data_IF_406461164089
#
_entry.id   IF_406461164089
#
_cell.length_a   1.000
_cell.length_b   1.000
_cell.length_c   1.000
_cell.angle_alpha   90.00
_cell.angle_beta   90.00
_cell.angle_gamma   90.00
#
_symmetry.space_group_name_H-M   'P 1'
#
loop_
_entity.id
_entity.type
_entity.pdbx_description
1 polymer ?
#
# COMPACT_ATOMS: atom_id res chain seq x y z
N UNK A 1 -1.55 -3.24 7.36
CA UNK A 1 -1.50 -1.78 7.62
C UNK A 1 -3.39 -1.01 7.38
N UNK A 2 -3.26 -0.45 7.78
CA UNK A 2 -4.59 0.50 7.60
C UNK A 2 -4.59 2.46 7.34
N UNK A 3 -5.31 2.38 6.16
CA UNK A 3 -5.61 3.36 5.47
C UNK A 3 -4.56 4.38 5.41
N UNK A 4 -4.05 5.60 6.52
CA UNK A 4 -3.13 6.33 6.65
C UNK A 4 -1.78 6.13 6.70
N UNK A 5 -2.00 4.79 7.20
CA UNK A 5 -0.45 4.26 7.17
C UNK A 5 0.50 4.31 6.15
N UNK A 6 0.10 4.04 5.31
CA UNK A 6 0.60 4.24 3.71
C UNK A 6 1.74 5.16 3.86
N UNK A 7 1.51 6.71 4.20
CA UNK A 7 2.01 7.47 4.32
C UNK A 7 3.87 7.22 4.61
N UNK A 8 3.59 6.50 5.83
CA UNK A 8 4.71 5.65 6.69
C UNK A 8 5.67 4.96 6.02
N UNK A 9 6.66 5.05 5.37
CA UNK A 9 7.32 3.72 5.08
C UNK A 9 7.77 2.99 6.39
N UNK A 10 8.16 3.29 7.16
CA UNK A 10 8.28 1.85 8.57
C UNK A 10 7.25 1.33 9.14
N UNK A 11 6.09 1.70 8.13
CA UNK A 11 5.06 0.45 8.46
C UNK A 11 4.89 -0.46 7.90
N UNK A 12 5.38 -0.17 6.14
CA UNK A 12 5.45 -1.33 5.48
C UNK A 12 6.52 -2.10 5.61
N UNK A 13 8.09 -1.10 5.79
CA UNK A 13 8.91 -1.99 6.24
C UNK A 13 8.69 -2.84 7.44
N UNK A 14 8.39 -2.69 8.80
CA UNK A 14 8.29 -3.62 9.70
C UNK A 14 7.16 -4.82 9.57
N UNK A 15 6.16 -4.53 8.52
CA UNK A 15 5.62 -6.07 8.36
C UNK A 15 6.66 -6.90 7.50
N UNK A 16 7.26 -6.04 6.50
CA UNK A 16 8.31 -6.87 5.47
C UNK A 16 9.38 -7.60 5.76
N UNK A 17 9.73 -6.65 7.21
CA UNK A 17 10.98 -7.77 7.82
C UNK A 17 10.55 -8.57 8.95
N UNK A 18 9.35 -8.71 9.06
CA UNK A 18 8.57 -9.49 9.76
C UNK A 18 7.95 -10.56 9.03
N UNK A 19 8.23 -10.84 7.63
CA UNK A 19 8.33 -11.66 6.80
C UNK A 19 6.66 -11.78 6.18
N UNK A 20 6.04 -10.35 5.89
CA UNK A 20 4.71 -10.23 5.10
C UNK A 20 5.22 -10.45 4.01
N UNK A 21 4.79 -11.37 3.15
CA UNK A 21 4.69 -11.77 1.39
C UNK A 21 3.72 -10.55 0.65
N UNK A 22 2.20 -10.79 1.21
CA UNK A 22 1.26 -9.56 0.90
C UNK A 22 1.36 -8.77 2.13
N UNK A 23 0.60 -7.64 1.80
CA UNK A 23 0.56 -6.08 2.81
C UNK A 23 -0.87 -5.75 2.52
N UNK A 24 -1.87 -6.48 3.53
CA UNK A 24 -3.50 -5.63 2.78
C UNK A 24 -3.76 -4.31 3.65
N UNK A 25 -4.38 -3.38 2.52
CA UNK A 25 -3.85 -2.18 3.22
C UNK A 25 -5.84 -1.66 3.29
N UNK A 26 -6.90 -1.85 4.19
CA UNK A 26 -8.06 -1.34 4.52
C UNK A 26 -7.74 0.25 4.30
N UNK A 27 -8.95 0.92 3.14
CA UNK A 27 -8.81 2.27 3.76
C UNK A 27 -9.93 3.21 3.08
N UNK A 28 -9.68 4.17 3.41
CA UNK A 28 -11.17 5.36 2.11
C UNK A 28 -9.84 6.62 2.38
N UNK A 29 -9.41 6.54 1.46
CA UNK A 29 -8.28 7.70 0.93
C UNK A 29 -9.21 8.63 -0.03
N UNK A 30 -8.56 9.52 0.27
CA UNK A 30 -9.16 10.86 -0.48
C UNK A 30 -8.46 11.38 -1.84
N UNK A 31 -7.24 11.33 -1.97
CA UNK A 31 -6.46 11.98 -2.97
C UNK A 31 -5.59 10.91 -3.62
N UNK A 32 -5.02 11.04 -5.11
CA UNK A 32 -4.60 9.90 -5.60
C UNK A 32 -3.27 10.24 -5.77
N UNK A 33 -2.55 10.62 -4.49
CA UNK A 33 -1.29 11.07 -4.35
C UNK A 33 -0.83 9.09 -3.71
N UNK A 34 -2.19 9.01 -2.58
CA UNK A 34 -1.63 7.20 -2.48
C UNK A 34 -1.19 6.51 -3.17
N UNK A 35 -1.47 6.46 -4.47
CA UNK A 35 -1.28 5.57 -5.20
C UNK A 35 0.34 5.69 -5.21
N UNK A 36 1.10 6.82 -5.38
CA UNK A 36 2.59 6.28 -5.63
C UNK A 36 2.99 5.91 -4.28
N UNK A 37 2.72 6.45 -3.49
CA UNK A 37 3.06 6.08 -1.88
C UNK A 37 2.67 4.46 -1.55
N UNK A 38 1.65 3.56 -2.05
CA UNK A 38 1.26 2.17 -2.06
C UNK A 38 2.58 1.80 -3.26
N UNK A 39 2.49 1.96 -3.98
CA UNK A 39 3.37 1.46 -5.21
C UNK A 39 4.80 1.50 -4.80
N UNK A 40 5.31 2.72 -4.02
CA UNK A 40 6.72 2.61 -3.79
C UNK A 40 6.74 1.80 -2.50
N UNK A 41 5.82 1.20 -1.38
CA UNK A 41 5.77 0.10 -0.50
C UNK A 41 5.81 -1.03 -0.61
N UNK A 42 5.28 -1.38 -2.12
CA UNK A 42 5.33 -2.72 -2.78
C UNK A 42 6.80 -2.81 -3.35
N UNK A 43 7.53 -1.83 -4.11
CA UNK A 43 8.84 -1.83 -4.35
C UNK A 43 9.88 -2.01 -3.73
N UNK A 44 10.02 -1.37 -2.48
CA UNK A 44 11.20 -1.04 -1.73
C UNK A 44 11.21 -1.97 -0.78
N UNK A 45 9.81 -3.16 -0.70
CA UNK A 45 9.74 -4.09 0.17
C UNK A 45 9.82 -5.71 -0.50
N UNK A 46 9.59 -5.25 -1.67
CA UNK A 46 9.49 -6.43 -2.66
C UNK A 46 8.16 -7.46 -1.89
N UNK A 47 7.41 -6.87 -1.58
CA UNK A 47 6.16 -7.62 -1.52
C UNK A 47 5.45 -6.96 -2.00
N UNK A 48 3.80 -7.88 -2.24
CA UNK A 48 2.73 -7.60 -2.86
C UNK A 48 2.05 -6.73 -1.93
N UNK A 49 1.54 -5.54 -2.42
CA UNK A 49 0.68 -4.88 -1.81
C UNK A 49 -1.12 -4.84 -2.08
N UNK A 50 -1.97 -5.00 -1.60
CA UNK A 50 -2.95 -4.88 -1.70
C UNK A 50 -3.85 -3.88 -1.24
N UNK A 51 -4.53 -2.90 -1.86
CA UNK A 51 -5.69 -2.03 -1.02
C UNK A 51 -7.04 -1.97 -1.75
N UNK A 52 -7.43 -2.24 -0.48
CA UNK A 52 -9.08 -2.08 -0.48
C UNK A 52 -9.41 -0.87 -0.02
N UNK A 53 -9.85 -0.16 -1.10
CA UNK A 53 -9.99 1.74 -1.10
C UNK A 53 -11.84 2.17 -0.96
N UNK A 54 -12.28 2.21 -0.17
CA UNK A 54 -13.92 3.12 -0.36
C UNK A 54 -13.40 4.23 -1.45
N UNK A 55 -14.71 4.35 -2.21
CA UNK A 55 -15.16 5.25 -3.53
C UNK A 55 -16.82 5.57 -2.65
N UNK A 56 -16.81 6.62 -3.34
CA UNK A 56 -18.23 7.76 -3.00
C UNK A 56 -17.68 8.91 -2.06
N UNK A 57 -18.83 9.78 -2.62
CA UNK A 57 -19.05 11.32 -1.78
C UNK A 57 -19.77 10.56 -0.12
N UNK A 58 -19.21 10.90 1.07
CA UNK A 58 -19.82 11.37 2.18
C UNK A 58 -19.86 12.46 3.00
N UNK A 59 -20.23 12.75 3.30
CA UNK A 59 -21.20 14.43 4.35
C UNK A 59 -21.10 14.11 5.61
N UNK A 60 -20.23 14.33 6.47
CA UNK A 60 -19.94 14.48 7.45
C UNK A 60 -20.10 16.01 8.06
N UNK A 61 -20.90 15.64 9.49
CA UNK A 61 -21.54 16.56 10.36
C UNK A 61 -20.13 17.15 11.30
N UNK A 62 -19.51 17.93 11.39
CA UNK A 62 -18.91 18.29 12.39
C UNK A 62 -19.23 18.73 13.13
N UNK A 63 -18.72 18.70 14.83
CA UNK A 63 -18.89 19.67 16.17
C UNK A 63 -19.22 20.73 15.87
N UNK A 64 -18.79 21.53 15.44
CA UNK A 64 -19.11 22.69 15.14
C UNK A 64 -20.15 23.05 14.33
N UNK A 65 -21.31 21.96 13.70
CA UNK A 65 -22.60 22.19 12.83
C UNK A 65 -21.79 22.56 11.64
N UNK A 66 -20.84 22.72 10.95
CA UNK A 66 -20.45 22.75 9.82
C UNK A 66 -20.64 21.28 9.09
N UNK A 67 -21.03 21.20 7.50
CA UNK A 67 -21.01 19.89 7.05
C UNK A 67 -19.58 19.58 6.30
N UNK A 68 -18.98 18.69 6.43
CA UNK A 68 -17.70 18.43 5.42
C UNK A 68 -17.88 17.09 4.64
N UNK A 69 -17.75 17.30 3.24
CA UNK A 69 -17.56 16.41 1.82
C UNK A 69 -16.33 15.84 1.90
N UNK A 70 -16.42 14.18 1.93
CA UNK A 70 -15.01 13.94 1.84
C UNK A 70 -15.64 12.78 0.62
N UNK A 71 -14.56 12.76 -1.19
CA UNK A 71 -14.79 12.21 -1.52
C UNK A 71 -13.65 11.12 -2.01
N UNK A 72 -13.85 10.13 -1.52
CA UNK A 72 -13.14 8.79 -1.75
C UNK A 72 -12.91 8.19 -2.84
N UNK A 73 -11.42 8.11 -3.20
CA UNK A 73 -11.01 8.03 -5.06
C UNK A 73 -11.25 6.58 -5.07
N UNK A 74 -11.71 5.31 -4.44
CA UNK A 74 -12.37 4.18 -5.07
C UNK A 74 -10.88 3.78 -5.33
N UNK A 75 -10.79 3.13 -6.65
CA UNK A 75 -9.15 2.50 -7.29
C UNK A 75 -8.51 1.00 -6.54
N UNK A 76 -9.47 0.35 -6.08
CA UNK A 76 -8.61 -0.49 -5.33
C UNK A 76 -7.59 -1.67 -6.18
N UNK A 77 -6.75 -2.26 -5.43
CA UNK A 77 -5.99 -2.10 -6.49
C UNK A 77 -4.94 -3.26 -5.82
N UNK A 78 -4.34 -4.23 -7.30
CA UNK A 78 -3.04 -5.08 -6.55
C UNK A 78 -2.05 -4.65 -7.01
N UNK A 79 -0.63 -4.43 -6.41
CA UNK A 79 0.93 -3.98 -6.73
C UNK A 79 1.22 -5.40 -6.49
N UNK A 80 2.29 -5.52 -7.45
CA UNK A 80 3.28 -7.24 -7.19
C UNK A 80 4.43 -6.67 -6.95
N UNK A 81 5.79 -7.36 -6.30
CA UNK A 81 6.79 -6.89 -6.12
C UNK A 81 7.86 -6.22 -6.08
N UNK A 82 7.85 -5.31 -7.72
CA UNK A 82 8.16 -4.25 -8.50
C UNK A 82 7.39 -3.60 -8.32
N UNK A 83 6.09 -3.00 -7.66
CA UNK A 83 5.40 -2.03 -7.64
C UNK A 83 4.45 -1.58 -9.03
N UNK A 84 4.59 -2.72 -9.69
CA UNK A 84 3.55 -2.95 -10.88
C UNK A 84 2.16 -3.23 -10.37
N UNK A 85 1.32 -2.18 -11.05
CA UNK A 85 -0.24 -2.69 -11.03
C UNK A 85 -0.51 -4.13 -11.80
N UNK A 86 -1.03 -4.98 -10.64
CA UNK A 86 -1.32 -6.23 -11.08
C UNK A 86 -2.79 -6.04 -11.95
N UNK A 87 -3.66 -5.50 -11.06
CA UNK A 87 -5.45 -5.12 -10.80
C UNK A 87 -5.58 -4.29 -10.61
N UNK A 88 -6.80 -3.40 -11.15
CA UNK A 88 -6.94 -1.67 -10.40
C UNK A 88 -8.44 -1.92 -10.86
N UNK A 89 -9.20 -0.88 -9.74
CA UNK A 89 -10.75 -0.99 -9.79
C UNK A 89 -10.60 0.53 -10.51
N UNK A 90 -11.92 0.85 -11.18
CA UNK A 90 -12.81 1.94 -11.99
C UNK A 90 -12.51 2.62 -11.06
N UNK A 91 -13.01 2.74 -9.58
CA UNK A 91 -12.94 3.47 -8.14
C UNK A 91 -14.70 4.05 -8.45
N UNK A 92 -15.23 3.64 -9.67
CA UNK A 92 -16.74 3.97 -9.90
C UNK A 92 -18.04 3.23 -9.26
N UNK A 93 -17.59 1.92 -8.87
CA UNK A 93 -18.77 0.66 -8.54
C UNK A 93 -18.20 0.05 -7.69
N UNK A 94 -18.71 -0.68 -6.79
CA UNK A 94 -18.76 -1.68 -5.71
C UNK A 94 -18.26 -3.05 -6.52
N UNK A 95 -17.01 -3.25 -6.63
CA UNK A 95 -16.40 -4.25 -7.00
C UNK A 95 -15.56 -5.24 -6.49
N UNK A 96 -15.68 -6.53 -6.17
CA UNK A 96 -14.70 -7.50 -6.19
C UNK A 96 -13.58 -7.50 -7.11
N UNK A 97 -12.62 -7.26 -6.63
CA UNK A 97 -11.19 -8.00 -7.51
C UNK A 97 -10.40 -9.36 -7.55
N UNK A 98 -10.50 -10.28 -8.23
CA UNK A 98 -9.80 -11.63 -8.09
C UNK A 98 -8.60 -11.97 -8.94
N UNK A 99 -7.92 -12.36 -7.98
CA UNK A 99 -6.01 -12.46 -8.74
C UNK A 99 -5.85 -13.75 -7.85
N UNK A 100 -4.61 -14.42 -8.93
CA UNK A 100 -3.95 -15.38 -8.56
C UNK A 100 -2.69 -14.71 -8.63
N UNK A 101 -1.60 -14.78 -7.54
CA UNK A 101 -0.44 -15.06 -7.32
C UNK A 101 0.49 -15.79 -6.63
N UNK A 102 1.41 -15.94 -7.08
CA UNK A 102 2.54 -17.00 -6.03
C UNK A 102 3.23 -16.07 -4.93
N UNK A 103 2.63 -16.10 -3.74
CA UNK A 103 3.00 -15.33 -2.82
C UNK A 103 5.07 -15.40 -2.41
N UNK A 104 4.79 -16.57 -2.79
CA UNK A 104 6.54 -16.76 -2.36
C UNK A 104 7.33 -15.84 -3.33
N UNK A 105 6.62 -15.02 -4.53
CA UNK A 105 8.02 -14.31 -5.13
C UNK A 105 8.04 -12.96 -4.02
N UNK A 106 7.05 -12.81 -3.17
CA UNK A 106 8.05 -11.77 -2.34
C UNK A 106 9.23 -12.32 -1.02
N UNK A 107 9.41 -13.49 -1.40
CA UNK A 107 10.73 -14.21 -0.54
C UNK A 107 11.79 -13.66 -1.18
N UNK A 108 12.05 -13.51 -2.41
CA UNK A 108 12.93 -13.18 -3.35
C UNK A 108 13.71 -11.29 -3.19
N UNK A 109 14.31 -11.49 -2.27
CA UNK A 109 14.80 -9.85 -1.95
C UNK A 109 16.00 -9.35 -2.75
N UNK A 110 16.48 -10.31 -3.67
CA UNK A 110 17.44 -10.18 -4.63
C UNK A 110 16.92 -9.07 -5.77
N UNK A 111 17.57 -7.83 -5.65
CA UNK A 111 17.27 -6.87 -7.01
C UNK A 111 18.05 -7.43 -8.18
N UNK A 112 19.31 -7.79 -8.33
CA UNK A 112 20.27 -8.41 -9.10
C UNK A 112 21.24 -9.33 -8.40
N UNK A 113 22.47 -9.82 -9.00
CA UNK A 113 22.91 -10.91 -8.43
C UNK A 113 24.13 -10.04 -7.36
N UNK A 114 24.32 -8.84 -7.10
CA UNK A 114 25.18 -8.58 -6.09
C UNK A 114 24.27 -7.56 -5.47
N UNK A 115 22.42 -7.10 -5.36
CA UNK A 115 22.15 -6.26 -4.46
C UNK A 115 20.79 -7.14 -4.19
N UNK A 116 20.51 -7.38 -2.55
CA UNK A 116 19.40 -7.34 -2.11
C UNK A 116 19.21 -6.17 -1.29
N UNK A 117 17.45 -6.15 -0.95
CA UNK A 117 17.01 -4.90 -0.42
C UNK A 117 16.77 -4.93 0.93
N UNK A 118 17.29 -6.08 1.48
CA UNK A 118 17.18 -6.39 3.00
C UNK A 118 18.60 -6.62 3.30
N UNK A 119 19.48 -7.43 3.01
CA UNK A 119 20.98 -7.77 3.30
C UNK A 119 21.80 -6.22 3.14
N UNK A 120 21.77 -5.51 2.22
CA UNK A 120 21.84 -4.17 1.95
C UNK A 120 21.88 -3.04 3.10
N UNK A 121 21.09 -3.80 3.52
CA UNK A 121 20.45 -1.79 4.63
C UNK A 121 21.66 -2.08 5.84
N UNK A 122 21.73 -0.99 6.07
CA UNK A 122 22.79 -0.37 7.60
C UNK A 122 21.71 0.06 8.54
N UNK A 123 21.19 -0.95 9.14
CA UNK A 123 20.29 -0.08 10.12
C UNK A 123 20.77 0.61 11.08
N UNK A 124 22.38 0.28 11.60
CA UNK A 124 22.91 1.16 12.62
C UNK A 124 23.62 2.70 11.97
N UNK A 125 23.33 2.94 10.61
CA UNK A 125 23.45 4.40 10.03
C UNK A 125 22.34 5.15 10.03
N UNK A 126 21.15 4.17 10.19
CA UNK A 126 19.49 4.70 10.20
C UNK A 126 19.07 5.44 11.69
N UNK A 127 19.27 6.28 12.12
CA UNK A 127 19.29 6.72 13.63
C UNK A 127 17.12 7.47 13.27
N UNK A 128 16.13 6.34 13.63
CA UNK A 128 15.22 6.31 13.84
C UNK A 128 14.88 7.06 15.41
N UNK A 129 14.77 8.15 15.73
CA UNK A 129 14.44 8.35 17.13
C UNK A 129 13.49 8.20 17.94
#
# INVERSE_FOLDING_TARGET
>A
MVCYDWRFPESARTLALKGADVIACPSNLVTSVWEIGMRSRALENAVFVAVANGYKMETRSLDNGLKQELNFTGKSVLYNTSGTTLKQADGENDTVIEFTIDAREARNKSFNEYNDVFNDRKPSLYKLD
#
